data_IF_147625005182
#
_entry.id   IF_147625005182
#
_cell.length_a   1.000
_cell.length_b   1.000
_cell.length_c   1.000
_cell.angle_alpha   90.00
_cell.angle_beta   90.00
_cell.angle_gamma   90.00
#
_symmetry.space_group_name_H-M   'P 1'
#
loop_
_entity.id
_entity.type
_entity.pdbx_description
1 polymer ?
#
# COMPACT_ATOMS: atom_id res chain seq x y z
N UNK A 1 -22.57 -11.56 4.94
CA UNK A 1 -21.21 -12.08 4.41
C UNK A 1 -20.11 -10.94 5.08
N UNK A 2 -18.61 -11.58 5.39
CA UNK A 2 -17.60 -10.71 5.63
C UNK A 2 -17.40 -10.09 4.57
N UNK A 3 -17.25 -8.74 4.71
CA UNK A 3 -16.36 -8.04 3.43
C UNK A 3 -15.19 -7.42 3.83
N UNK A 4 -13.99 -8.19 2.76
CA UNK A 4 -12.61 -8.35 3.27
C UNK A 4 -11.91 -7.17 1.84
N UNK A 5 -11.66 -6.15 2.49
CA UNK A 5 -10.84 -5.19 1.40
C UNK A 5 -9.26 -5.69 1.25
N UNK A 6 -8.57 -6.01 0.08
CA UNK A 6 -7.15 -6.38 0.23
C UNK A 6 -6.72 -5.45 -0.58
N UNK A 7 -5.53 -4.41 0.18
CA UNK A 7 -4.75 -3.66 -0.78
C UNK A 7 -3.60 -3.72 -1.58
N UNK A 8 -3.22 -3.23 -2.57
CA UNK A 8 -1.80 -3.44 -3.07
C UNK A 8 -1.16 -2.19 -2.97
N UNK A 9 0.01 -1.98 -3.45
CA UNK A 9 1.11 -1.17 -3.24
C UNK A 9 2.15 -1.00 -4.39
N UNK A 10 2.66 -0.79 -5.59
CA UNK A 10 3.67 -0.55 -6.21
C UNK A 10 4.98 -0.07 -5.85
N UNK A 11 6.21 -0.52 -5.93
CA UNK A 11 7.12 0.47 -5.23
C UNK A 11 7.21 1.89 -5.44
N UNK A 12 6.86 2.81 -6.42
CA UNK A 12 6.19 3.96 -6.49
C UNK A 12 5.38 4.82 -5.30
N UNK A 13 5.02 3.77 -5.63
CA UNK A 13 3.48 3.91 -3.59
C UNK A 13 4.04 4.02 -2.65
N UNK A 14 5.52 3.47 -2.77
CA UNK A 14 6.33 3.25 -1.38
C UNK A 14 7.48 4.10 -1.45
N UNK A 15 7.82 4.44 -2.32
CA UNK A 15 9.37 5.17 -2.63
C UNK A 15 9.77 5.60 -1.68
N UNK A 16 9.30 6.75 -0.89
CA UNK A 16 9.76 8.09 -0.09
C UNK A 16 8.63 8.19 1.09
N UNK A 17 8.42 8.31 2.02
CA UNK A 17 7.89 8.73 3.44
C UNK A 17 6.33 9.68 2.97
N UNK A 18 6.44 10.67 1.37
CA UNK A 18 5.58 11.21 1.43
C UNK A 18 4.20 10.36 0.64
N UNK A 19 4.74 9.57 -0.47
CA UNK A 19 4.47 8.38 -1.12
C UNK A 19 3.57 7.30 -0.12
N UNK A 20 4.39 7.29 0.95
CA UNK A 20 3.78 5.55 1.96
C UNK A 20 2.59 6.65 2.70
N UNK A 21 2.77 7.88 2.97
CA UNK A 21 1.92 8.61 3.42
C UNK A 21 0.33 8.97 2.68
N UNK A 22 0.54 9.02 1.75
CA UNK A 22 -0.47 8.84 0.67
C UNK A 22 -1.30 7.38 0.74
N UNK A 23 -0.13 6.41 0.12
CA UNK A 23 -0.90 4.74 0.55
C UNK A 23 -1.71 4.16 1.55
N UNK A 24 -1.54 5.23 2.55
CA UNK A 24 -1.52 5.21 4.59
C UNK A 24 -2.97 5.65 4.20
N UNK A 25 -3.12 6.36 3.98
CA UNK A 25 -4.83 7.62 3.34
C UNK A 25 -5.98 6.89 2.69
N UNK A 26 -5.02 6.38 1.51
CA UNK A 26 -6.32 5.11 0.94
C UNK A 26 -6.16 4.04 1.48
N UNK A 27 -5.32 3.26 2.75
CA UNK A 27 -6.35 2.35 3.71
C UNK A 27 -6.91 2.49 3.81
N UNK A 28 -6.89 3.50 5.28
CA UNK A 28 -7.53 4.39 6.19
C UNK A 28 -8.46 4.64 5.31
N UNK A 29 -9.19 5.19 4.41
CA UNK A 29 -10.25 5.51 3.97
C UNK A 29 -11.44 4.34 3.80
N UNK A 30 -10.99 2.83 3.99
CA UNK A 30 -11.68 1.58 4.09
C UNK A 30 -11.50 0.53 5.08
N UNK A 31 -11.98 0.93 6.07
CA UNK A 31 -12.53 0.32 7.27
C UNK A 31 -12.54 -1.30 7.38
N UNK A 32 -12.71 -1.74 5.76
CA UNK A 32 -12.77 -3.03 5.67
C UNK A 32 -10.91 -3.86 4.77
N UNK A 33 -10.14 -2.75 4.52
CA UNK A 33 -8.43 -3.15 3.90
C UNK A 33 -8.35 -3.24 5.56
N UNK A 34 -8.12 -5.14 5.24
CA UNK A 34 -7.14 -5.90 6.87
C UNK A 34 -6.40 -6.52 6.32
N UNK A 35 -5.95 -6.63 4.68
CA UNK A 35 -4.60 -6.55 4.32
C UNK A 35 -4.40 -5.88 3.71
N UNK A 36 -2.46 -5.23 3.47
CA UNK A 36 -2.25 -4.48 2.85
C UNK A 36 -0.70 -5.50 1.89
N UNK A 37 -0.35 -5.84 1.01
CA UNK A 37 0.39 -6.45 0.18
C UNK A 37 1.53 -5.22 -0.28
N UNK A 38 2.79 -4.91 0.16
CA UNK A 38 3.68 -4.01 -0.41
C UNK A 38 4.58 -4.59 -1.25
N UNK A 39 4.72 -4.06 -2.86
CA UNK A 39 5.80 -4.51 -3.28
C UNK A 39 7.40 -3.58 -2.64
N UNK A 40 8.96 -4.00 -2.47
CA UNK A 40 9.87 -3.12 -2.00
C UNK A 40 9.87 -1.53 -2.90
N UNK A 41 10.41 -0.68 -1.87
CA UNK A 41 10.55 0.82 -2.35
C UNK A 41 11.26 1.19 -3.47
N UNK A 42 10.87 1.40 -4.99
CA UNK A 42 11.41 1.91 -5.95
C UNK A 42 12.74 2.04 -6.18
N UNK A 43 13.50 1.29 -6.47
CA UNK A 43 15.02 1.49 -7.02
C UNK A 43 16.11 0.61 -5.36
N UNK A 44 15.09 -0.51 -5.02
CA UNK A 44 15.03 -1.07 -3.84
C UNK A 44 15.41 -2.66 -4.45
N UNK A 45 14.79 -2.97 -5.18
CA UNK A 45 15.17 -4.46 -6.15
C UNK A 45 15.24 -4.17 -7.10
N UNK A 46 16.62 -4.83 -7.87
CA UNK A 46 16.90 -4.76 -8.95
C UNK A 46 16.53 -5.96 -9.80
N UNK A 47 15.51 -5.36 -10.83
CA UNK A 47 15.51 -5.98 -11.70
C UNK A 47 16.04 -6.13 -12.68
#
# INVERSE_FOLDING_TARGET
MSHLSVAKFGGTSVANFDAMTSSANIVIADANTRVVVLSASAGVTIT
#
